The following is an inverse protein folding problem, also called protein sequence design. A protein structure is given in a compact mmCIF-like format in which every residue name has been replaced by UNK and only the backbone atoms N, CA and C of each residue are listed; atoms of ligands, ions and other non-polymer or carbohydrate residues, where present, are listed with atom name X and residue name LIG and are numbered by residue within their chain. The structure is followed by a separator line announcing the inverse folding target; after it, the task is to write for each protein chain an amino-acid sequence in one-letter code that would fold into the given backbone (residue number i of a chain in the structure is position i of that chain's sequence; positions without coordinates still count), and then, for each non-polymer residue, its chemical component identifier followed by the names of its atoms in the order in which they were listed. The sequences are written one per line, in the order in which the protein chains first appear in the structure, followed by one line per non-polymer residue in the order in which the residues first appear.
data_IF_036635654109
#
_entry.id   IF_036635654109
#
_cell.length_a   1.000
_cell.length_b   1.000
_cell.length_c   1.000
_cell.angle_alpha   90.00
_cell.angle_beta   90.00
_cell.angle_gamma   90.00
#
_symmetry.space_group_name_H-M   'P 1'
#
loop_
_entity.id
_entity.type
_entity.pdbx_description
1 polymer ?
#
# COMPACT_ATOMS: atom_id res chain seq x y z
N UNK A 1 -59.99 -15.06 -38.70
CA UNK A 1 -59.78 -13.24 -38.40
C UNK A 1 -60.09 -13.38 -36.66
N UNK A 2 -59.70 -13.34 -35.96
CA UNK A 2 -59.17 -12.23 -34.85
C UNK A 2 -58.42 -11.89 -33.97
N UNK A 3 -57.40 -10.63 -34.32
CA UNK A 3 -57.73 -9.65 -34.07
C UNK A 3 -56.22 -9.48 -32.44
N UNK A 4 -55.65 -8.60 -32.79
CA UNK A 4 -54.56 -8.27 -32.44
C UNK A 4 -54.45 -7.83 -31.02
N UNK A 5 -54.24 -8.19 -29.74
CA UNK A 5 -54.01 -7.26 -28.46
C UNK A 5 -53.06 -6.11 -28.59
N UNK A 6 -53.76 -4.74 -28.66
CA UNK A 6 -53.63 -4.14 -27.41
C UNK A 6 -52.19 -3.54 -27.14
N UNK A 7 -51.67 -2.81 -27.72
CA UNK A 7 -50.64 -2.08 -27.61
C UNK A 7 -50.31 -0.77 -27.64
N UNK A 8 -51.13 0.14 -26.89
CA UNK A 8 -51.80 1.82 -26.61
C UNK A 8 -49.94 2.40 -26.38
N UNK A 9 -49.47 3.23 -27.05
CA UNK A 9 -48.18 4.10 -26.29
C UNK A 9 -48.99 5.51 -25.97
N UNK A 10 -48.25 6.17 -24.69
CA UNK A 10 -48.30 7.41 -24.48
C UNK A 10 -48.26 7.76 -22.94
N UNK A 11 -46.63 8.46 -22.68
CA UNK A 11 -46.34 9.26 -21.45
C UNK A 11 -46.39 9.58 -20.20
N UNK A 12 -46.11 9.61 -19.24
CA UNK A 12 -44.71 10.49 -19.39
C UNK A 12 -44.56 10.52 -17.74
N UNK A 13 -43.41 10.49 -17.28
CA UNK A 13 -43.06 11.27 -16.03
C UNK A 13 -42.67 10.38 -14.84
N UNK A 14 -41.26 9.73 -14.40
CA UNK A 14 -40.13 10.67 -14.05
C UNK A 14 -40.13 10.40 -12.63
N UNK A 15 -39.20 9.59 -11.85
CA UNK A 15 -38.47 9.89 -10.79
C UNK A 15 -38.02 8.30 -10.05
N UNK A 16 -37.10 8.14 -10.59
CA UNK A 16 -35.86 7.30 -9.41
C UNK A 16 -34.70 8.31 -9.98
N UNK A 17 -34.19 8.50 -8.27
CA UNK A 17 -32.98 8.86 -8.41
C UNK A 17 -31.52 8.24 -9.41
N UNK A 18 -30.86 9.17 -9.92
CA UNK A 18 -29.39 8.76 -10.55
C UNK A 18 -28.88 8.00 -9.68
N UNK A 19 -28.28 6.64 -10.06
CA UNK A 19 -27.98 5.78 -9.28
C UNK A 19 -26.14 6.73 -9.74
N UNK A 20 -26.02 7.56 -8.82
CA UNK A 20 -24.64 8.09 -9.26
C UNK A 20 -23.38 7.43 -9.14
N UNK A 21 -23.24 7.25 -10.11
CA UNK A 21 -21.88 7.55 -11.05
C UNK A 21 -20.38 7.33 -9.55
N UNK A 22 -20.02 6.94 -8.39
CA UNK A 22 -19.16 7.68 -8.21
C UNK A 22 -18.29 8.24 -8.95
N UNK A 23 -18.02 9.66 -8.63
CA UNK A 23 -17.01 10.28 -9.86
C UNK A 23 -15.77 8.92 -10.12
N UNK A 24 -15.93 8.98 -11.22
CA UNK A 24 -14.65 8.14 -11.62
C UNK A 24 -13.34 9.26 -11.39
N UNK A 25 -12.50 9.03 -10.65
CA UNK A 25 -11.59 9.37 -9.83
C UNK A 25 -10.73 9.82 -11.08
N UNK A 26 -10.73 10.86 -11.60
CA UNK A 26 -9.70 11.17 -12.67
C UNK A 26 -7.94 11.16 -11.84
N UNK A 27 -7.77 10.00 -11.55
CA UNK A 27 -6.09 10.09 -11.15
C UNK A 27 -5.81 10.38 -12.12
N UNK A 28 -5.18 11.76 -12.39
CA UNK A 28 -4.42 12.55 -12.98
C UNK A 28 -3.49 12.46 -11.38
N UNK A 29 -3.07 11.37 -11.41
CA UNK A 29 -1.48 10.90 -10.59
C UNK A 29 -0.66 12.07 -11.53
N UNK A 30 -0.25 12.81 -10.71
CA UNK A 30 0.71 13.77 -10.77
C UNK A 30 1.64 12.77 -10.07
N UNK A 31 2.46 12.26 -11.18
CA UNK A 31 3.83 11.03 -11.20
C UNK A 31 4.51 12.16 -10.63
N UNK A 32 4.48 12.94 -9.26
CA UNK A 32 5.78 13.68 -8.71
C UNK A 32 6.59 12.10 -9.01
N UNK A 33 8.04 12.36 -9.04
CA UNK A 33 9.08 11.37 -9.69
C UNK A 33 9.50 11.39 -8.50
N UNK A 34 9.65 9.85 -7.83
CA UNK A 34 9.93 9.58 -6.82
C UNK A 34 11.42 10.07 -6.67
N UNK A 35 11.83 10.86 -5.72
CA UNK A 35 13.17 11.34 -5.61
C UNK A 35 14.40 9.92 -5.55
N UNK A 36 15.33 9.75 -6.32
CA UNK A 36 15.56 8.79 -6.16
C UNK A 36 16.07 8.34 -4.97
N UNK A 37 16.08 7.15 -4.32
CA UNK A 37 15.91 7.13 -3.15
C UNK A 37 17.97 6.84 -3.03
N UNK A 38 18.19 7.58 -2.35
CA UNK A 38 19.93 7.55 -1.88
C UNK A 38 19.60 6.49 -1.26
N UNK A 39 20.20 5.72 -1.84
CA UNK A 39 20.23 3.76 -1.06
C UNK A 39 21.43 4.00 0.09
N UNK A 40 21.02 4.02 1.15
CA UNK A 40 22.46 4.09 2.19
C UNK A 40 23.06 2.85 1.91
N UNK A 41 24.30 3.51 0.98
CA UNK A 41 25.51 2.18 0.69
C UNK A 41 25.82 1.39 1.88
N UNK A 42 24.88 0.61 2.71
CA UNK A 42 25.26 -0.34 3.82
C UNK A 42 26.60 -1.43 3.34
N UNK A 43 28.00 -0.36 3.36
CA UNK A 43 28.96 -0.92 3.65
C UNK A 43 28.84 -1.89 3.90
N UNK A 44 29.40 -2.94 2.63
CA UNK A 44 30.02 -4.27 3.11
C UNK A 44 30.90 -3.90 3.23
N UNK A 45 31.89 -4.37 4.51
CA UNK A 45 32.86 -4.44 5.22
C UNK A 45 34.03 -4.67 3.89
N UNK A 46 34.66 -3.94 2.90
CA UNK A 46 35.97 -4.23 2.32
C UNK A 46 37.23 -4.99 3.21
N UNK A 47 37.32 -6.13 3.56
CA UNK A 47 38.19 -6.77 3.83
C UNK A 47 37.52 -8.85 4.00
N UNK A 48 38.01 -9.15 1.92
CA UNK A 48 38.08 -10.58 1.91
C UNK A 48 37.59 -11.62 2.18
N UNK A 49 36.26 -11.63 3.01
CA UNK A 49 35.73 -12.38 3.66
C UNK A 49 33.71 -11.80 3.94
N UNK A 50 33.22 -12.98 3.07
CA UNK A 50 32.35 -12.70 3.08
C UNK A 50 31.33 -13.13 5.25
N UNK A 51 30.95 -11.91 5.82
CA UNK A 51 30.15 -12.42 6.77
C UNK A 51 28.51 -13.40 6.87
N UNK A 52 28.50 -14.24 6.49
CA UNK A 52 27.23 -15.18 6.51
C UNK A 52 26.19 -14.94 7.53
N UNK A 53 26.70 -14.61 8.60
CA UNK A 53 25.96 -14.86 10.01
C UNK A 53 25.77 -13.27 9.77
N UNK A 54 25.89 -12.51 9.38
CA UNK A 54 25.77 -11.10 9.54
C UNK A 54 24.68 -10.68 8.13
N UNK A 55 24.82 -11.75 7.15
CA UNK A 55 23.68 -11.57 6.11
C UNK A 55 22.24 -12.42 6.39
N UNK A 56 22.56 -13.77 7.26
CA UNK A 56 21.89 -14.25 7.94
C UNK A 56 20.79 -13.45 8.73
N UNK A 57 21.00 -12.98 10.21
CA UNK A 57 20.40 -11.92 10.55
C UNK A 57 19.66 -10.99 9.76
N UNK A 58 20.36 -10.46 8.90
CA UNK A 58 19.72 -9.17 8.01
C UNK A 58 18.39 -9.70 6.96
N UNK A 59 18.72 -11.10 6.98
CA UNK A 59 17.80 -11.61 5.94
C UNK A 59 16.22 -12.25 7.15
N UNK A 60 16.83 -12.34 8.75
CA UNK A 60 15.73 -12.69 9.44
C UNK A 60 15.28 -11.08 9.83
N UNK A 61 15.97 -10.21 9.91
CA UNK A 61 15.05 -8.87 10.62
C UNK A 61 14.26 -8.82 9.30
N UNK A 62 14.38 -8.73 7.70
CA UNK A 62 13.72 -8.56 7.04
C UNK A 62 12.63 -9.51 6.64
N UNK A 63 12.57 -10.89 7.05
CA UNK A 63 11.30 -11.54 6.90
C UNK A 63 10.66 -11.11 8.16
N UNK A 64 10.82 -10.67 9.27
CA UNK A 64 9.82 -10.33 10.57
C UNK A 64 9.18 -9.22 10.46
N UNK A 65 9.87 -8.28 9.92
CA UNK A 65 9.44 -6.75 8.99
C UNK A 65 8.80 -7.22 7.89
N UNK A 66 8.41 -8.07 7.52
CA UNK A 66 7.25 -7.87 5.93
C UNK A 66 6.23 -9.08 6.64
N UNK A 67 6.35 -9.49 7.72
CA UNK A 67 5.41 -10.36 8.67
C UNK A 67 4.68 -9.89 9.09
N UNK A 68 5.46 -8.21 9.76
CA UNK A 68 4.52 -7.11 10.91
C UNK A 68 3.72 -6.41 10.04
N UNK A 69 4.26 -6.53 8.54
CA UNK A 69 3.66 -5.28 7.77
C UNK A 69 1.99 -6.01 7.29
N UNK A 70 2.31 -8.07 7.06
CA UNK A 70 1.42 -8.38 6.51
C UNK A 70 0.51 -8.61 7.50
N UNK A 71 0.63 -8.15 8.91
CA UNK A 71 -0.09 -8.35 10.22
C UNK A 71 -1.06 -6.86 10.27
N UNK A 72 -0.40 -5.62 10.01
CA UNK A 72 -0.42 -4.57 10.34
C UNK A 72 0.05 -3.75 11.20
N UNK A 73 1.19 -4.12 11.74
CA UNK A 73 2.09 -4.09 13.10
C UNK A 73 3.30 -3.39 12.98
N UNK A 74 3.46 -3.41 11.42
CA UNK A 74 4.78 -2.93 11.04
C UNK A 74 5.74 -1.73 12.00
N UNK A 75 4.18 -0.96 11.81
CA UNK A 75 4.30 0.88 12.48
C UNK A 75 4.56 1.13 14.08
N UNK A 76 4.19 -0.01 14.50
CA UNK A 76 4.48 -0.18 15.91
C UNK A 76 5.52 -0.63 16.94
N UNK A 77 6.46 0.10 17.73
CA UNK A 77 6.93 -0.08 18.82
C UNK A 77 6.51 -1.54 19.44
N UNK A 78 7.08 -2.71 19.25
CA UNK A 78 6.67 -3.50 20.26
C UNK A 78 7.06 -3.88 21.43
N UNK A 79 7.52 -3.07 22.30
CA UNK A 79 7.71 -2.95 23.90
C UNK A 79 6.61 -2.01 24.38
N UNK A 80 6.71 -0.61 23.27
CA UNK A 80 5.72 0.85 24.01
C UNK A 80 4.01 0.63 23.27
N UNK A 81 4.07 -0.41 22.65
CA UNK A 81 2.81 -0.20 21.83
C UNK A 81 2.98 1.40 20.86
N UNK A 82 3.78 2.37 20.50
CA UNK A 82 3.70 3.42 20.18
C UNK A 82 3.69 3.35 18.64
N UNK A 83 3.54 4.31 17.70
CA UNK A 83 3.89 4.27 16.56
C UNK A 83 5.59 4.56 16.18
N UNK A 84 5.86 3.84 15.70
CA UNK A 84 7.38 4.73 14.87
C UNK A 84 7.02 5.64 13.77
N UNK A 85 8.42 6.51 14.18
CA UNK A 85 8.38 7.52 13.24
C UNK A 85 9.47 6.62 11.86
N UNK A 86 8.36 8.07 10.73
CA UNK A 86 9.08 7.43 9.13
C UNK A 86 10.31 7.86 9.11
N UNK A 87 11.38 8.88 10.04
CA UNK A 87 12.60 9.28 10.08
C UNK A 87 13.38 7.55 10.66
N UNK A 88 12.66 7.16 11.71
CA UNK A 88 13.30 6.00 12.01
C UNK A 88 13.18 4.89 10.96
N UNK A 89 11.80 4.48 10.75
CA UNK A 89 11.64 3.37 9.25
C UNK A 89 12.33 3.85 8.31
N UNK A 90 12.06 4.97 7.44
CA UNK A 90 13.49 5.82 6.62
C UNK A 90 14.86 4.93 6.86
N UNK A 91 15.06 5.52 8.16
CA UNK A 91 16.96 5.06 8.34
C UNK A 91 16.76 3.51 8.65
N UNK A 92 16.34 2.74 9.21
CA UNK A 92 16.47 1.64 9.41
C UNK A 92 14.81 0.86 9.43
N UNK A 93 14.77 0.08 7.68
CA UNK A 93 13.09 -0.76 7.35
C UNK A 93 12.94 -1.64 8.28
N UNK A 94 14.32 -2.44 8.92
CA UNK A 94 14.05 -3.81 10.32
C UNK A 94 13.60 -3.37 11.81
N UNK A 95 13.59 -1.93 11.85
CA UNK A 95 13.48 -1.10 13.16
C UNK A 95 11.99 -1.69 13.77
N UNK A 96 12.41 -2.38 15.25
CA UNK A 96 11.01 -2.58 15.93
C UNK A 96 11.06 -1.41 17.09
N UNK A 97 11.27 -0.44 17.09
CA UNK A 97 11.43 0.47 18.58
C UNK A 97 11.98 1.67 17.90
N UNK A 98 11.18 2.75 18.20
CA UNK A 98 11.76 4.14 18.37
C UNK A 98 13.18 4.78 18.99
#
# INVERSE_FOLDING_TARGET
MSDQEQYSAGGDSADSPQQAVPPEQDVTATAETPATPTEPTKTVGSGDEVDLNAIEQDLTDTEVALSRLAEGTYWTDEVTGQPLSDEVLAANPTARRA
#
